data_IF_535911001848
#
_entry.id   IF_535911001848
#
_cell.length_a   1.000
_cell.length_b   1.000
_cell.length_c   1.000
_cell.angle_alpha   90.00
_cell.angle_beta   90.00
_cell.angle_gamma   90.00
#
_symmetry.space_group_name_H-M   'P 1'
#
loop_
_entity.id
_entity.type
_entity.pdbx_description
1 polymer ?
#
# COMPACT_ATOMS: atom_id res chain seq x y z
N UNK A 1 32.81 -21.56 12.85
CA UNK A 1 32.44 -20.46 12.16
C UNK A 1 30.97 -20.10 12.61
N UNK A 2 30.28 -19.30 13.02
CA UNK A 2 28.84 -18.62 13.57
C UNK A 2 28.35 -18.33 12.76
N UNK A 3 26.84 -18.23 12.76
CA UNK A 3 26.08 -17.57 11.41
C UNK A 3 25.66 -16.89 12.39
N UNK A 4 24.50 -16.00 12.01
CA UNK A 4 23.57 -14.96 12.68
C UNK A 4 22.56 -15.06 11.73
N UNK A 5 21.19 -14.93 12.27
CA UNK A 5 20.58 -14.58 10.94
C UNK A 5 19.50 -13.29 12.08
N UNK A 6 19.43 -12.20 11.67
CA UNK A 6 18.89 -11.23 12.00
C UNK A 6 17.48 -10.18 10.24
N UNK A 7 16.37 -10.33 11.39
CA UNK A 7 15.46 -9.96 10.81
C UNK A 7 13.78 -9.12 11.34
N UNK A 8 13.25 -8.08 10.74
CA UNK A 8 12.51 -7.39 11.19
C UNK A 8 10.93 -8.18 11.02
N UNK A 9 10.58 -9.04 10.24
CA UNK A 9 9.37 -9.40 10.00
C UNK A 9 9.50 -11.02 9.01
N UNK A 10 10.58 -11.64 9.89
CA UNK A 10 10.73 -13.07 9.41
C UNK A 10 9.75 -13.90 10.25
N UNK A 11 9.47 -14.86 9.29
CA UNK A 11 8.61 -16.31 10.36
C UNK A 11 9.84 -16.69 10.68
N UNK A 12 10.01 -16.58 12.53
CA UNK A 12 10.98 -17.10 13.40
C UNK A 12 10.43 -18.54 13.16
N UNK A 13 9.12 -19.06 12.73
CA UNK A 13 9.24 -20.90 12.88
C UNK A 13 9.96 -21.98 12.28
N UNK A 14 9.35 -21.35 10.96
CA UNK A 14 9.86 -21.81 9.70
C UNK A 14 12.01 -21.82 9.97
N UNK A 15 12.12 -20.55 10.27
CA UNK A 15 13.73 -20.48 10.22
C UNK A 15 14.61 -21.67 11.40
N UNK A 16 13.76 -21.88 12.59
CA UNK A 16 13.84 -22.12 13.66
C UNK A 16 13.93 -23.74 13.19
N UNK A 17 12.97 -23.97 12.68
CA UNK A 17 13.09 -25.83 12.49
C UNK A 17 14.05 -25.64 11.09
N UNK A 18 14.05 -25.24 10.02
CA UNK A 18 15.10 -25.43 9.51
C UNK A 18 16.94 -25.29 9.33
N UNK A 19 16.72 -24.74 10.71
CA UNK A 19 18.43 -24.61 11.46
C UNK A 19 18.51 -25.46 12.81
N UNK A 20 17.69 -26.40 12.74
CA UNK A 20 17.67 -27.26 13.74
C UNK A 20 17.97 -27.08 15.44
N UNK A 21 16.29 -26.42 14.85
CA UNK A 21 15.81 -25.89 16.54
C UNK A 21 16.58 -25.31 16.67
N UNK A 22 17.44 -23.60 15.81
CA UNK A 22 18.17 -23.00 16.74
C UNK A 22 17.46 -21.52 17.66
N UNK A 23 18.20 -21.30 18.45
CA UNK A 23 17.89 -20.12 19.58
C UNK A 23 17.58 -18.81 19.14
N UNK A 24 16.17 -18.81 18.75
CA UNK A 24 15.44 -17.79 18.66
C UNK A 24 15.73 -16.27 20.03
N UNK A 25 16.14 -15.09 19.65
CA UNK A 25 15.86 -14.03 20.24
C UNK A 25 15.28 -13.10 19.79
N UNK A 26 14.54 -12.17 20.61
CA UNK A 26 13.22 -11.61 20.56
C UNK A 26 13.83 -10.07 20.88
N UNK A 27 14.51 -8.76 20.22
CA UNK A 27 14.75 -7.67 20.51
C UNK A 27 13.49 -6.97 20.41
N UNK A 28 12.79 -6.63 21.52
CA UNK A 28 11.87 -5.70 21.77
C UNK A 28 12.05 -4.16 21.92
N UNK A 29 11.79 -3.86 20.61
CA UNK A 29 12.64 -2.12 20.90
C UNK A 29 11.40 -1.29 21.23
N UNK A 30 12.23 0.10 21.48
CA UNK A 30 11.66 1.16 21.89
C UNK A 30 11.43 2.14 20.60
N UNK A 31 10.12 1.77 20.02
CA UNK A 31 9.54 2.59 18.86
C UNK A 31 8.48 3.61 19.27
N UNK A 32 8.67 5.18 18.57
CA UNK A 32 7.68 5.99 19.05
C UNK A 32 6.18 5.13 18.42
N UNK A 33 5.84 5.43 18.50
CA UNK A 33 4.17 4.94 17.83
C UNK A 33 4.23 5.80 16.38
N UNK A 34 4.46 4.73 15.21
CA UNK A 34 3.97 5.00 13.86
C UNK A 34 2.39 4.98 13.38
N UNK A 35 1.75 6.10 13.10
CA UNK A 35 0.25 6.33 12.64
C UNK A 35 0.27 5.67 11.07
N UNK A 36 -0.49 4.85 10.59
CA UNK A 36 -0.37 4.07 9.40
C UNK A 36 -1.92 4.95 8.91
N UNK A 37 -1.37 4.89 7.75
CA UNK A 37 -2.80 5.78 6.45
C UNK A 37 -2.96 4.73 5.62
N UNK A 38 -4.35 4.30 5.00
CA UNK A 38 -4.29 3.51 3.88
C UNK A 38 -4.31 4.60 2.93
N UNK A 39 -5.19 4.09 1.61
CA UNK A 39 -5.41 4.42 0.51
C UNK A 39 -6.50 5.21 0.02
N UNK A 40 -7.31 5.40 1.36
CA UNK A 40 -9.15 5.94 1.41
C UNK A 40 -8.39 7.15 2.36
N UNK A 41 -7.75 6.92 3.15
CA UNK A 41 -7.16 7.90 4.16
C UNK A 41 -6.44 9.19 3.03
N UNK A 42 -5.10 8.88 2.13
CA UNK A 42 -4.98 9.42 1.49
C UNK A 42 -5.23 10.31 0.88
N UNK A 43 -6.23 9.82 -0.09
CA UNK A 43 -7.39 10.41 -0.87
C UNK A 43 -7.87 11.55 -0.29
N UNK A 44 -9.03 11.07 1.59
CA UNK A 44 -9.37 12.04 1.93
C UNK A 44 -9.06 12.58 2.49
N UNK A 45 -7.82 13.11 2.93
CA UNK A 45 -6.82 13.90 3.03
C UNK A 45 -6.67 14.80 2.47
N UNK A 46 -6.06 14.67 1.01
CA UNK A 46 -5.57 15.43 -0.23
C UNK A 46 -6.89 15.96 -1.32
N UNK A 47 -7.89 15.20 -0.64
CA UNK A 47 -9.14 15.63 -0.88
C UNK A 47 -8.84 15.77 -3.05
N UNK A 48 -8.20 14.60 -3.04
CA UNK A 48 -7.57 14.15 -4.49
C UNK A 48 -8.77 14.13 -5.67
N UNK A 49 -8.78 14.55 -6.50
CA UNK A 49 -9.94 14.49 -7.68
C UNK A 49 -8.74 13.78 -8.76
N UNK A 50 -8.42 12.59 -9.40
CA UNK A 50 -7.77 12.46 -10.52
C UNK A 50 -8.26 13.08 -12.12
N UNK A 51 -7.66 13.75 -12.55
CA UNK A 51 -7.79 14.46 -13.68
C UNK A 51 -8.59 13.29 -14.72
N UNK A 52 -9.25 14.12 -15.44
CA UNK A 52 -10.36 13.59 -16.71
C UNK A 52 -9.03 12.42 -17.50
N UNK A 53 -8.36 11.20 -17.41
CA UNK A 53 -7.76 10.56 -18.20
C UNK A 53 -8.68 10.38 -19.77
N UNK A 54 -8.06 11.43 -20.57
CA UNK A 54 -8.56 11.17 -21.89
C UNK A 54 -9.16 9.43 -22.10
N UNK A 55 -9.75 9.07 -22.90
CA UNK A 55 -10.21 7.79 -23.02
C UNK A 55 -9.86 7.03 -24.03
N UNK A 56 -8.34 7.81 -24.62
CA UNK A 56 -7.94 7.45 -26.02
C UNK A 56 -6.78 6.60 -26.24
N UNK A 57 -6.47 6.55 -25.04
CA UNK A 57 -4.81 4.94 -24.92
C UNK A 57 -5.75 3.82 -23.93
N UNK A 58 -6.73 3.54 -24.02
CA UNK A 58 -7.60 1.79 -23.92
C UNK A 58 -7.30 0.93 -25.30
N UNK A 59 -6.41 0.91 -26.08
CA UNK A 59 -6.10 -0.16 -27.11
C UNK A 59 -5.09 -0.70 -26.96
N UNK A 60 -4.86 -1.59 -26.94
CA UNK A 60 -3.16 -2.61 -27.06
C UNK A 60 -2.34 -2.34 -25.48
N UNK A 61 -2.97 -3.15 -24.52
CA UNK A 61 -1.79 -3.97 -23.82
C UNK A 61 -3.00 -5.01 -23.04
N UNK A 62 -4.05 -5.40 -23.91
CA UNK A 62 -4.50 -6.94 -22.81
C UNK A 62 -4.33 -7.56 -23.67
N UNK A 63 -2.94 -7.73 -23.68
CA UNK A 63 -2.60 -9.45 -23.96
C UNK A 63 -1.50 -9.80 -22.49
N UNK A 64 -1.84 -10.16 -21.59
CA UNK A 64 -1.35 -11.53 -20.26
C UNK A 64 -2.26 -11.33 -19.48
N UNK A 65 -2.92 -12.12 -19.35
CA UNK A 65 -3.75 -12.78 -17.73
C UNK A 65 -5.12 -12.44 -17.22
N UNK A 66 -5.60 -13.79 -17.34
CA UNK A 66 -6.96 -13.65 -16.65
C UNK A 66 -6.52 -13.78 -15.17
N UNK A 67 -6.10 -12.93 -14.63
CA UNK A 67 -6.43 -12.17 -13.08
C UNK A 67 -7.85 -12.10 -12.93
N UNK A 68 -9.00 -13.08 -12.46
CA UNK A 68 -9.90 -12.76 -12.50
C UNK A 68 -10.24 -12.16 -10.59
N UNK A 69 -9.24 -11.53 -10.44
CA UNK A 69 -8.99 -11.09 -9.03
C UNK A 69 -9.71 -9.65 -8.69
N UNK A 70 -10.88 -9.35 -7.87
CA UNK A 70 -11.77 -8.17 -7.80
C UNK A 70 -10.53 -7.06 -7.47
N UNK A 71 -10.71 -6.04 -8.25
CA UNK A 71 -10.37 -4.50 -7.94
C UNK A 71 -10.91 -4.22 -6.57
N UNK A 72 -10.04 -4.39 -5.48
CA UNK A 72 -10.11 -4.45 -4.36
C UNK A 72 -10.28 -2.76 -3.84
N UNK A 73 -9.94 -1.57 -5.14
CA UNK A 73 -10.51 0.02 -5.06
C UNK A 73 -11.63 0.15 -4.93
N UNK A 74 -12.81 -0.94 -5.15
CA UNK A 74 -14.26 -0.61 -5.37
C UNK A 74 -14.49 -1.38 -4.29
N UNK A 75 -14.10 -1.08 -2.77
CA UNK A 75 -14.51 -1.74 -1.56
C UNK A 75 -13.65 -0.70 -0.83
N UNK A 76 -14.43 -0.20 -0.44
CA UNK A 76 -14.68 0.92 0.64
C UNK A 76 -15.42 1.09 1.66
N UNK A 77 -14.86 1.81 2.92
CA UNK A 77 -15.98 1.44 4.45
C UNK A 77 -16.62 2.37 4.45
N UNK A 78 -17.68 2.50 4.35
CA UNK A 78 -18.89 3.68 4.77
C UNK A 78 -18.47 4.91 5.56
N UNK A 79 -17.46 4.46 6.37
CA UNK A 79 -16.90 5.90 6.97
C UNK A 79 -16.09 6.97 6.15
N UNK A 80 -16.14 6.65 5.18
CA UNK A 80 -15.28 7.66 4.06
C UNK A 80 -16.66 8.34 2.99
N UNK A 81 -16.52 9.18 2.64
CA UNK A 81 -17.40 10.02 1.93
C UNK A 81 -17.25 9.73 0.66
N UNK A 82 -18.52 9.77 0.03
CA UNK A 82 -18.59 9.29 -1.83
C UNK A 82 -17.69 9.68 -2.29
N UNK A 83 -17.21 11.13 -2.25
CA UNK A 83 -16.26 11.60 -3.05
C UNK A 83 -14.63 10.84 -3.37
N UNK A 84 -14.48 9.91 -1.40
CA UNK A 84 -13.18 9.63 -1.54
C UNK A 84 -13.65 8.07 -2.06
N UNK A 85 -14.91 7.84 -2.10
CA UNK A 85 -15.08 6.08 -2.83
C UNK A 85 -14.99 6.15 -4.24
N UNK A 86 -15.55 7.11 -4.64
CA UNK A 86 -15.28 7.79 -6.37
C UNK A 86 -14.04 7.99 -6.69
N UNK A 87 -13.34 8.31 -6.22
CA UNK A 87 -12.00 8.30 -6.56
C UNK A 87 -11.10 7.43 -6.38
N UNK A 88 -11.05 6.57 -5.00
CA UNK A 88 -10.39 5.63 -5.35
C UNK A 88 -10.47 4.47 -6.30
N UNK A 89 -12.24 4.28 -6.92
CA UNK A 89 -12.35 3.41 -8.00
C UNK A 89 -11.85 4.00 -9.10
N UNK A 90 -11.27 4.92 -9.35
CA UNK A 90 -10.68 5.52 -10.71
C UNK A 90 -8.99 5.02 -10.80
N UNK A 91 -8.66 4.99 -9.84
CA UNK A 91 -7.29 4.54 -9.78
C UNK A 91 -7.00 2.89 -9.86
N UNK A 92 -5.71 2.77 -10.91
CA UNK A 92 -5.61 1.60 -11.39
C UNK A 92 -4.60 1.08 -10.66
N UNK A 93 -4.90 -0.19 -9.55
CA UNK A 93 -4.14 -0.97 -8.92
C UNK A 93 -2.80 -1.27 -9.66
N UNK A 94 -2.49 -1.43 -10.89
CA UNK A 94 -1.05 -1.64 -11.47
C UNK A 94 -0.54 -0.81 -11.63
N UNK A 95 -1.04 0.20 -11.85
CA UNK A 95 -0.05 1.40 -11.56
C UNK A 95 0.15 2.53 -10.52
N UNK A 96 1.27 3.03 -10.47
CA UNK A 96 1.44 3.74 -9.24
C UNK A 96 1.34 5.25 -9.62
N UNK A 97 -0.29 5.55 -8.73
CA UNK A 97 -0.53 6.96 -9.05
C UNK A 97 0.40 8.32 -8.54
N UNK A 98 1.21 8.32 -9.76
CA UNK A 98 2.16 9.42 -9.02
C UNK A 98 1.56 11.27 -8.98
N UNK A 99 0.41 11.16 -9.30
CA UNK A 99 0.18 12.44 -9.00
C UNK A 99 -0.58 12.77 -8.11
N UNK A 100 -1.67 11.40 -7.24
CA UNK A 100 -1.56 11.11 -5.53
C UNK A 100 -0.54 11.39 -4.87
N UNK A 101 1.12 10.90 -5.17
CA UNK A 101 1.92 10.92 -4.38
C UNK A 101 2.44 12.31 -4.35
N UNK A 102 2.01 13.49 -5.46
CA UNK A 102 2.79 14.23 -5.19
C UNK A 102 1.76 15.42 -4.50
N UNK A 103 0.20 15.03 -4.35
CA UNK A 103 -0.54 15.36 -3.38
C UNK A 103 -0.53 15.45 -2.39
N UNK A 104 0.29 13.90 -1.68
CA UNK A 104 0.20 13.84 -0.78
C UNK A 104 1.98 14.38 -0.55
N UNK A 105 2.81 14.92 -0.92
CA UNK A 105 4.39 15.51 -0.65
C UNK A 105 3.92 16.96 -0.25
N UNK A 106 2.68 17.46 -0.93
CA UNK A 106 2.50 18.84 -0.96
C UNK A 106 1.56 19.09 0.59
N UNK A 107 1.06 17.59 1.15
CA UNK A 107 0.12 17.99 1.96
C UNK A 107 0.87 17.69 3.55
N UNK A 108 1.52 16.83 2.96
CA UNK A 108 2.62 17.04 4.27
C UNK A 108 3.96 17.90 4.53
N UNK A 109 4.02 18.66 3.69
CA UNK A 109 4.51 19.85 2.96
C UNK A 109 3.39 21.14 4.21
N UNK A 110 2.45 21.35 4.02
CA UNK A 110 1.40 21.74 4.81
C UNK A 110 1.45 21.80 6.13
N UNK A 111 1.85 20.64 6.76
CA UNK A 111 1.82 19.99 8.17
C UNK A 111 3.01 20.59 9.17
N UNK A 112 4.41 21.40 8.65
CA UNK A 112 4.92 21.74 8.89
C UNK A 112 4.78 23.80 9.60
#
# INVERSE_FOLDING_TARGET
IRVILMSATIDTTMFCEYFFNCPIIEVYGRTYPVEEYFLEDCIQMTQFVPPLKDKKRKDKDEEGGEDDDANCNLICSDEYGPETKRCMAQLNEKETPFELIEALLKYIETLN
#
